data_IF_074046145210
#
_entry.id   IF_074046145210
#
_cell.length_a   1.000
_cell.length_b   1.000
_cell.length_c   1.000
_cell.angle_alpha   90.00
_cell.angle_beta   90.00
_cell.angle_gamma   90.00
#
_symmetry.space_group_name_H-M   'P 1'
#
loop_
_entity.id
_entity.type
_entity.pdbx_description
1 polymer ?
#
# COMPACT_ATOMS: atom_id res chain seq x y z
N UNK A 1 14.67 25.23 -6.02
CA UNK A 1 14.83 24.61 -4.77
C UNK A 1 13.58 23.87 -5.50
N UNK A 2 13.66 22.40 -5.00
CA UNK A 2 12.72 21.50 -5.31
C UNK A 2 11.73 20.76 -3.99
N UNK A 3 10.77 21.36 -3.83
CA UNK A 3 9.62 20.90 -2.96
C UNK A 3 9.55 19.70 -2.66
N UNK A 4 10.65 19.02 -1.79
CA UNK A 4 10.18 17.29 -1.18
C UNK A 4 8.66 17.22 -0.59
N UNK A 5 7.77 16.72 -1.54
CA UNK A 5 6.71 16.31 -0.31
C UNK A 5 6.85 15.23 -0.05
N UNK A 6 6.30 15.84 1.23
CA UNK A 6 5.86 14.45 2.47
C UNK A 6 4.92 14.30 2.50
N UNK A 7 4.79 12.81 2.59
CA UNK A 7 3.38 11.82 2.51
C UNK A 7 3.73 11.81 3.76
N UNK A 8 2.57 11.40 4.52
CA UNK A 8 2.53 10.77 5.51
C UNK A 8 2.32 9.07 5.72
N UNK A 9 2.71 8.53 7.01
CA UNK A 9 3.19 7.23 7.06
C UNK A 9 1.37 6.51 6.33
N UNK A 10 0.49 7.11 7.11
CA UNK A 10 -0.54 6.58 6.58
C UNK A 10 -0.71 7.01 5.23
N UNK A 11 -0.65 7.89 4.63
CA UNK A 11 -1.41 7.76 3.09
C UNK A 11 -0.25 6.85 1.96
N UNK A 12 1.24 6.62 2.84
CA UNK A 12 1.94 6.02 1.93
C UNK A 12 1.52 4.73 2.28
N UNK A 13 0.91 4.06 3.12
CA UNK A 13 0.44 2.70 3.51
C UNK A 13 -0.62 2.27 2.77
N UNK A 14 -1.41 3.43 2.65
CA UNK A 14 -2.65 3.50 1.96
C UNK A 14 -2.41 2.97 0.47
N UNK A 15 -1.60 4.07 0.01
CA UNK A 15 -1.06 3.78 -1.84
C UNK A 15 -0.20 2.78 -1.58
N UNK A 16 0.33 2.12 -0.73
CA UNK A 16 0.64 0.55 -1.51
C UNK A 16 -0.04 -0.53 -1.32
N UNK A 17 -1.41 -0.60 -0.35
CA UNK A 17 -2.41 -1.45 -0.45
C UNK A 17 -3.25 -0.95 -1.61
N UNK A 18 -3.40 0.18 -2.58
CA UNK A 18 -4.00 0.51 -3.19
C UNK A 18 -3.33 0.03 -3.85
N UNK A 19 -1.57 -0.04 -4.67
CA UNK A 19 -1.38 -0.17 -5.45
C UNK A 19 -1.88 -2.02 -6.00
N UNK A 20 -1.23 -2.87 -4.38
CA UNK A 20 -1.51 -4.05 -4.44
C UNK A 20 -2.78 -4.05 -4.70
N UNK A 21 -4.23 -3.85 -4.23
CA UNK A 21 -5.01 -4.23 -5.19
C UNK A 21 -5.18 -4.08 -6.30
N UNK A 22 -5.09 -3.06 -6.78
CA UNK A 22 -5.07 -3.05 -8.21
C UNK A 22 -4.32 -3.90 -9.14
N UNK A 23 -3.62 -4.42 -8.88
CA UNK A 23 -2.66 -5.38 -9.28
C UNK A 23 -2.20 -6.73 -8.56
N UNK A 24 -3.22 -7.63 -9.13
CA UNK A 24 -3.19 -9.07 -8.89
C UNK A 24 -1.55 -9.27 -8.87
N UNK A 25 -1.70 -10.39 -7.96
CA UNK A 25 -0.20 -10.61 -8.05
C UNK A 25 0.99 -9.48 -7.92
N UNK A 26 0.92 -8.49 -7.29
CA UNK A 26 1.61 -7.35 -7.48
C UNK A 26 2.92 -7.63 -7.03
N UNK A 27 4.24 -7.65 -8.20
CA UNK A 27 5.51 -7.33 -7.69
C UNK A 27 6.34 -6.42 -6.94
N UNK A 28 7.19 -6.29 -6.32
CA UNK A 28 7.54 -5.11 -5.56
C UNK A 28 8.00 -3.56 -6.77
N UNK A 29 8.80 -4.48 -7.37
CA UNK A 29 8.90 -3.21 -8.53
C UNK A 29 7.36 -2.82 -9.19
N UNK A 30 6.40 -3.28 -9.50
CA UNK A 30 4.89 -2.64 -9.70
C UNK A 30 4.70 -1.76 -8.96
N UNK A 31 5.04 -2.43 -7.24
CA UNK A 31 4.12 -1.20 -6.20
C UNK A 31 5.02 -0.02 -5.89
N UNK A 32 6.17 -0.07 -6.20
CA UNK A 32 7.29 0.87 -5.63
C UNK A 32 6.85 2.05 -6.48
N UNK A 33 6.65 1.42 -8.33
CA UNK A 33 6.12 2.14 -9.09
C UNK A 33 4.82 2.66 -9.56
N UNK A 34 4.24 2.43 -8.58
CA UNK A 34 2.61 2.79 -8.35
C UNK A 34 2.36 3.71 -6.92
N UNK A 35 3.00 3.13 -5.74
CA UNK A 35 3.56 3.67 -5.03
C UNK A 35 4.72 5.02 -5.23
N UNK A 36 4.93 4.50 -5.99
CA UNK A 36 6.38 6.08 -5.91
C UNK A 36 7.48 5.74 -4.84
N UNK A 37 8.09 4.42 -3.88
CA UNK A 37 8.57 4.57 -3.11
C UNK A 37 9.41 3.91 -3.55
N UNK A 38 11.09 3.89 -3.03
CA UNK A 38 12.23 3.23 -3.20
C UNK A 38 11.85 1.79 -2.78
N UNK A 39 12.38 0.95 -3.63
CA UNK A 39 12.73 -0.31 -3.05
C UNK A 39 12.78 -0.87 -2.04
N UNK A 40 14.00 -0.08 -1.27
CA UNK A 40 14.66 -0.65 -0.22
C UNK A 40 13.62 -0.24 0.87
N UNK A 41 12.84 0.88 0.77
CA UNK A 41 11.78 1.23 1.77
C UNK A 41 10.57 0.67 1.48
N UNK A 42 10.68 -0.02 0.82
CA UNK A 42 9.20 -0.62 0.68
C UNK A 42 9.22 -1.81 0.95
N UNK A 43 10.18 -2.48 0.63
CA UNK A 43 10.61 -3.84 1.23
C UNK A 43 10.43 -3.85 2.82
N UNK A 44 11.20 -3.18 3.85
CA UNK A 44 10.85 -2.86 4.88
C UNK A 44 9.00 -2.88 5.07
N UNK A 45 9.04 -1.91 4.62
CA UNK A 45 7.14 -1.54 4.96
C UNK A 45 6.45 -3.26 4.56
N UNK A 46 6.63 -3.92 3.07
CA UNK A 46 5.83 -4.79 2.90
C UNK A 46 6.14 -6.57 3.84
N UNK A 47 7.58 -6.33 4.45
CA UNK A 47 7.84 -7.09 5.67
C UNK A 47 7.01 -6.90 6.73
N UNK A 48 6.86 -5.64 7.37
CA UNK A 48 5.74 -5.19 8.02
C UNK A 48 4.10 -5.52 8.12
N UNK A 49 3.92 -5.50 6.77
CA UNK A 49 1.89 -5.46 6.44
C UNK A 49 2.21 -7.29 6.28
N UNK A 50 3.47 -8.17 5.73
CA UNK A 50 2.76 -9.31 6.08
C UNK A 50 2.79 -10.06 7.49
N UNK A 51 3.77 -9.02 8.37
CA UNK A 51 3.88 -9.73 9.68
C UNK A 51 2.69 -9.13 10.32
N UNK A 52 1.86 -8.51 9.69
CA UNK A 52 0.49 -7.78 9.98
C UNK A 52 -0.75 -8.56 9.79
N UNK A 53 -0.51 -9.17 9.06
CA UNK A 53 -1.02 -10.00 8.14
C UNK A 53 -2.69 -9.47 7.04
N UNK A 54 -1.63 -7.98 6.92
CA UNK A 54 -2.79 -7.29 6.10
C UNK A 54 -2.31 -7.82 4.42
N UNK A 55 -1.42 -8.36 4.26
CA UNK A 55 -0.77 -8.59 2.56
C UNK A 55 0.03 -10.23 2.99
N UNK A 56 -0.27 -11.16 2.03
CA UNK A 56 -0.04 -12.15 1.75
C UNK A 56 1.56 -12.41 0.59
N UNK A 57 2.38 -12.56 0.80
CA UNK A 57 3.70 -12.90 0.01
C UNK A 57 3.36 -14.25 -1.18
N UNK A 58 3.07 -14.57 -2.14
CA UNK A 58 2.69 -15.15 -2.45
C UNK A 58 4.07 -15.63 -3.97
N UNK A 59 4.07 -16.89 -4.28
CA UNK A 59 5.69 -17.28 -5.62
C UNK A 59 4.54 -17.68 -6.35
N UNK A 60 4.74 -16.65 -7.48
CA UNK A 60 4.03 -17.19 -8.48
C UNK A 60 5.31 -17.31 -9.50
N UNK A 61 5.12 -17.88 -9.96
CA UNK A 61 6.09 -18.23 -11.55
C UNK A 61 7.69 -18.05 -10.99
N UNK A 62 8.10 -18.35 -9.70
CA UNK A 62 9.10 -17.92 -9.75
C UNK A 62 9.32 -16.59 -9.19
N UNK A 63 8.13 -15.99 -8.89
CA UNK A 63 8.44 -14.41 -8.79
C UNK A 63 7.93 -14.13 -7.68
N UNK A 64 8.12 -13.49 -6.70
CA UNK A 64 7.55 -13.15 -5.83
C UNK A 64 6.59 -11.82 -5.59
N UNK A 65 5.47 -12.21 -5.23
CA UNK A 65 4.20 -11.17 -5.96
C UNK A 65 3.76 -11.36 -4.23
N UNK A 66 2.57 -10.42 -4.10
CA UNK A 66 1.81 -9.79 -3.27
C UNK A 66 0.84 -9.38 -3.08
N UNK A 67 -0.32 -9.59 -2.24
CA UNK A 67 -1.78 -9.73 -2.22
C UNK A 67 -2.71 -9.08 -1.25
N UNK A 68 -3.54 -8.77 -1.11
CA UNK A 68 -4.42 -8.28 0.46
C UNK A 68 -5.00 -9.60 0.89
N UNK A 69 -4.90 -9.19 2.06
CA UNK A 69 -5.90 -10.60 2.64
C UNK A 69 -7.00 -10.23 3.39
N UNK A 70 -7.91 -10.80 3.57
CA UNK A 70 -9.25 -10.26 4.06
C UNK A 70 -9.19 -8.95 5.23
N UNK A 71 -8.08 -9.02 5.59
CA UNK A 71 -7.80 -7.93 6.97
C UNK A 71 -7.35 -6.74 5.86
N UNK A 72 -6.17 -6.97 5.13
CA UNK A 72 -5.97 -5.94 4.38
C UNK A 72 -7.24 -4.99 3.21
N UNK A 73 -7.93 -6.40 2.80
CA UNK A 73 -8.89 -5.40 2.29
C UNK A 73 -10.06 -4.53 3.11
N UNK A 74 -10.11 -4.98 4.29
CA UNK A 74 -11.20 -4.22 5.45
C UNK A 74 -10.18 -3.20 5.59
N UNK A 75 -9.32 -2.91 5.89
CA UNK A 75 -7.99 -2.16 6.32
C UNK A 75 -7.86 -1.38 5.58
N UNK A 76 -8.35 -1.23 4.31
CA UNK A 76 -7.97 -0.56 2.74
C UNK A 76 -9.44 0.42 3.23
N UNK A 77 -10.50 -0.14 2.74
CA UNK A 77 -12.11 -0.10 2.86
C UNK A 77 -11.94 1.27 4.09
N UNK A 78 -11.19 0.59 5.30
CA UNK A 78 -11.84 1.73 6.51
C UNK A 78 -11.22 2.99 6.27
N UNK A 79 -9.52 3.00 5.65
CA UNK A 79 -9.10 4.02 5.42
C UNK A 79 -9.50 5.01 4.16
N UNK A 80 -10.40 4.48 3.23
CA UNK A 80 -11.50 4.96 2.02
C UNK A 80 -12.47 5.67 2.84
N UNK A 81 -12.81 5.04 3.82
CA UNK A 81 -14.25 5.55 4.18
C UNK A 81 -14.09 6.87 5.49
N UNK A 82 -12.60 7.11 5.99
CA UNK A 82 -12.23 7.59 6.62
C UNK A 82 -12.04 9.14 6.30
N UNK A 83 -11.17 8.94 4.95
CA UNK A 83 -10.66 9.77 3.68
C UNK A 83 -11.97 10.26 3.27
N UNK A 84 -12.72 10.20 2.86
CA UNK A 84 -13.98 10.32 2.51
C UNK A 84 -14.66 11.25 3.84
N UNK A 85 -15.20 10.57 4.82
CA UNK A 85 -15.68 11.33 5.45
C UNK A 85 -15.05 12.66 6.32
N UNK A 86 -13.59 12.53 5.88
CA UNK A 86 -13.02 13.98 6.35
C UNK A 86 -13.53 15.20 5.34
N UNK A 87 -12.95 14.32 3.87
CA UNK A 87 -13.76 15.29 2.78
C UNK A 87 -14.73 15.96 2.89
N UNK A 88 -16.08 15.16 3.58
CA UNK A 88 -17.26 15.50 3.14
C UNK A 88 -17.62 16.77 4.48
N UNK A 89 -16.70 16.75 5.63
CA UNK A 89 -16.13 17.89 6.46
C UNK A 89 -15.68 19.08 6.10
N UNK A 90 -14.94 18.84 4.78
CA UNK A 90 -13.88 19.58 4.41
C UNK A 90 -12.90 20.04 5.41
N UNK A 91 -12.37 19.35 5.67
CA UNK A 91 -10.98 19.36 6.23
C UNK A 91 -9.75 18.18 5.76
N UNK A 92 -10.11 17.66 4.43
CA UNK A 92 -9.15 17.44 3.46
C UNK A 92 -9.50 17.73 1.66
#
# INVERSE_FOLDING_TARGET
MKQRKHRSSLIIFKEILEAIKRNREATISRIATEANIPHSRLKKQLERMVKAGVVIEINSGGRKCYDLTEKGEKVLRMLKEIESFLSTLGLI
#
